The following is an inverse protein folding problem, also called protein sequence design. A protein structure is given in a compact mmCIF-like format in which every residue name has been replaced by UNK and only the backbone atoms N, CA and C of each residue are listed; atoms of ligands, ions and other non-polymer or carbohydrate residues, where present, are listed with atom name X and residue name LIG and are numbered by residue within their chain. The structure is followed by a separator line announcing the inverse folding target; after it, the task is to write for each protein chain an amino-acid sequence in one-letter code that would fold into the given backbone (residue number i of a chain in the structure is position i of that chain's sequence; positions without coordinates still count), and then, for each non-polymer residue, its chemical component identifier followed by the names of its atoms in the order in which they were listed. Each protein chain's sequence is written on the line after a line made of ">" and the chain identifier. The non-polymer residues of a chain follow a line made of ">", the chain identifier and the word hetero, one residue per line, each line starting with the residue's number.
data_IF_632656019907
#
_entry.id   IF_632656019907
#
_cell.length_a   1.000
_cell.length_b   1.000
_cell.length_c   1.000
_cell.angle_alpha   90.00
_cell.angle_beta   90.00
_cell.angle_gamma   90.00
#
_symmetry.space_group_name_H-M   'P 1'
#
loop_
_entity.id
_entity.type
_entity.pdbx_description
1 polymer ?
#
# COMPACT_ATOMS: atom_id res chain seq x y z
N UNK A 1 4.14 14.06 10.78
CA UNK A 1 2.83 12.98 11.05
C UNK A 1 2.55 12.01 9.63
N UNK A 2 2.36 10.73 9.67
CA UNK A 2 2.20 10.03 8.10
C UNK A 2 1.49 9.08 8.70
N UNK A 3 0.37 8.70 8.19
CA UNK A 3 -0.82 7.50 8.21
C UNK A 3 -0.25 6.84 6.27
N UNK A 4 -0.46 5.70 7.11
CA UNK A 4 -0.73 4.39 6.05
C UNK A 4 -1.29 3.63 5.79
N UNK A 5 -2.26 3.08 5.25
CA UNK A 5 -3.20 2.14 5.66
C UNK A 5 -2.56 0.75 4.56
N UNK A 6 -2.66 -0.71 4.91
CA UNK A 6 -2.77 -1.53 4.36
C UNK A 6 -4.14 -2.59 4.31
N UNK A 7 -4.35 -2.58 2.73
CA UNK A 7 -5.82 -2.83 2.63
C UNK A 7 -5.83 -3.46 1.54
N UNK A 8 -6.20 -4.78 0.93
CA UNK A 8 -5.67 -5.13 0.16
C UNK A 8 -4.56 -6.25 -0.28
N UNK A 9 -3.87 -6.32 0.25
CA UNK A 9 -2.40 -6.24 0.34
C UNK A 9 -2.17 -8.04 -0.27
N UNK A 10 -2.95 -9.11 -0.23
CA UNK A 10 -2.80 -9.94 -0.74
C UNK A 10 -2.78 -10.44 -1.69
N UNK A 11 -2.46 -10.42 -2.61
CA UNK A 11 -2.95 -10.74 -4.40
C UNK A 11 -1.44 -9.75 -4.69
N UNK A 12 -0.89 -10.24 -6.24
CA UNK A 12 -0.43 -9.84 -7.14
C UNK A 12 1.04 -10.06 -7.07
N UNK A 13 1.76 -9.46 -8.07
CA UNK A 13 3.45 -9.54 -7.62
C UNK A 13 4.06 -8.25 -7.59
N UNK A 14 3.18 -6.99 -7.68
CA UNK A 14 3.77 -5.36 -7.78
C UNK A 14 3.27 -4.96 -6.12
N UNK A 15 3.38 -4.53 -5.28
CA UNK A 15 2.99 -3.93 -4.34
C UNK A 15 2.15 -2.17 -4.90
N UNK A 16 0.87 -1.94 -5.14
CA UNK A 16 0.29 -0.29 -5.17
C UNK A 16 0.75 0.21 -4.12
N UNK A 17 1.34 1.18 -4.15
CA UNK A 17 1.57 2.11 -3.04
C UNK A 17 0.42 3.73 -3.94
N UNK A 18 -0.74 3.81 -3.24
CA UNK A 18 -1.64 4.90 -3.66
C UNK A 18 -1.66 6.10 -2.63
N UNK A 19 -1.89 7.14 -3.68
CA UNK A 19 -2.63 8.32 -2.47
C UNK A 19 -3.52 8.85 -3.54
N UNK A 20 -4.43 9.64 -2.91
CA UNK A 20 -5.59 10.40 -3.28
C UNK A 20 -5.09 12.02 -3.74
N UNK A 21 -5.88 12.63 -4.80
CA UNK A 21 -5.53 13.74 -5.26
C UNK A 21 -5.28 15.09 -4.08
N UNK A 22 -5.75 14.93 -2.64
CA UNK A 22 -5.04 15.92 -1.94
C UNK A 22 -3.74 16.00 -0.70
N UNK A 23 -3.10 14.57 -0.74
CA UNK A 23 -2.20 14.35 -0.48
C UNK A 23 -0.99 14.60 -1.01
N UNK A 24 0.23 15.58 -0.07
CA UNK A 24 1.44 16.05 -0.50
C UNK A 24 1.94 14.40 -0.88
N UNK A 25 2.82 14.00 -2.16
CA UNK A 25 3.20 13.16 -2.36
C UNK A 25 4.82 12.49 -1.14
N UNK A 26 4.92 13.01 -0.18
CA UNK A 26 6.09 12.58 0.12
C UNK A 26 6.05 11.08 0.91
N UNK A 27 5.04 10.68 1.38
CA UNK A 27 4.75 9.42 1.91
C UNK A 27 4.58 8.31 0.92
N UNK A 28 4.01 8.58 -0.55
CA UNK A 28 4.02 7.50 -1.02
C UNK A 28 5.72 7.70 -1.96
N UNK A 29 6.17 9.02 -1.92
CA UNK A 29 7.46 8.98 -2.31
C UNK A 29 8.22 7.76 -1.55
N UNK A 30 8.46 8.45 -0.20
CA UNK A 30 9.20 7.34 1.39
C UNK A 30 9.22 6.21 0.95
N UNK A 31 7.91 5.37 0.85
CA UNK A 31 7.67 4.36 0.61
C UNK A 31 8.13 3.78 -1.29
N UNK A 32 7.84 4.19 -2.07
CA UNK A 32 8.90 3.71 -3.24
C UNK A 32 9.84 3.98 -2.94
N UNK A 33 11.00 4.65 -2.60
CA UNK A 33 12.46 4.52 -2.12
C UNK A 33 12.48 3.41 -0.92
N UNK A 34 12.20 3.16 -0.25
CA UNK A 34 11.69 2.04 1.04
C UNK A 34 11.61 0.95 0.19
N UNK A 35 10.77 0.84 -1.01
CA UNK A 35 10.58 -0.68 -2.03
C UNK A 35 11.86 -0.80 -2.41
N UNK A 36 12.46 0.34 -3.22
CA UNK A 36 13.61 0.21 -4.08
C UNK A 36 14.89 -0.36 -3.25
N UNK A 37 14.97 0.15 -1.98
CA UNK A 37 15.98 -0.34 -1.12
C UNK A 37 15.96 -1.60 -0.73
N UNK A 38 15.02 -2.08 -0.81
CA UNK A 38 15.25 -3.91 -0.54
C UNK A 38 14.47 -4.45 -1.51
N UNK A 39 15.02 -4.68 -2.68
CA UNK A 39 13.87 -4.84 -3.78
C UNK A 39 12.69 -5.38 -3.81
N UNK A 40 11.79 -4.26 -3.86
CA UNK A 40 10.23 -5.08 -3.16
C UNK A 40 9.80 -4.28 -4.91
N UNK A 41 9.05 -4.80 -5.94
CA UNK A 41 8.51 -4.21 -6.42
C UNK A 41 7.30 -3.44 -6.41
N UNK A 42 7.29 -2.70 -7.00
CA UNK A 42 6.12 -1.39 -5.85
C UNK A 42 6.07 -0.50 -6.97
N UNK A 43 4.65 0.12 -7.23
CA UNK A 43 4.17 0.89 -8.39
C UNK A 43 3.18 2.52 -7.43
N UNK A 44 3.61 3.16 -8.41
CA UNK A 44 2.52 4.40 -7.44
C UNK A 44 1.54 4.37 -8.19
N UNK A 45 0.17 4.51 -7.62
CA UNK A 45 -1.07 4.84 -8.09
C UNK A 45 -2.07 6.03 -7.53
N UNK A 46 -3.19 5.83 -7.53
CA UNK A 46 -4.18 6.95 -7.55
C UNK A 46 -5.26 6.43 -6.73
N UNK A 47 -6.39 6.32 -5.98
CA UNK A 47 -7.45 5.93 -5.23
C UNK A 47 -7.42 6.74 -3.87
N UNK A 48 -9.04 6.86 -3.62
CA UNK A 48 -9.61 7.08 -2.30
C UNK A 48 -10.84 5.89 -1.42
N UNK A 49 -10.45 4.84 -2.23
CA UNK A 49 -11.30 3.82 -1.71
C UNK A 49 -10.84 2.68 -0.39
N UNK A 50 -10.01 3.75 0.58
CA UNK A 50 -9.60 2.87 1.76
C UNK A 50 -9.46 3.62 2.88
N UNK A 51 -9.20 3.57 4.06
CA UNK A 51 -8.98 4.44 5.13
C UNK A 51 -8.16 5.80 4.86
N UNK A 52 -7.05 5.64 3.89
CA UNK A 52 -6.50 7.03 4.01
C UNK A 52 -6.82 8.18 3.71
N UNK A 53 -8.29 7.44 2.95
CA UNK A 53 -8.94 9.15 2.35
C UNK A 53 -9.48 10.03 3.41
N UNK A 54 -9.75 9.66 4.68
CA UNK A 54 -10.68 9.76 5.86
C UNK A 54 -9.32 10.63 6.34
N UNK A 55 -7.87 10.73 6.51
CA UNK A 55 -6.95 11.06 6.82
C UNK A 55 -6.55 12.08 5.67
N UNK A 56 -6.48 11.95 4.67
CA UNK A 56 -6.06 12.83 3.28
C UNK A 56 -6.87 14.08 3.74
N UNK A 57 -8.52 13.69 3.27
CA UNK A 57 -9.07 15.04 3.67
C UNK A 57 -8.71 15.72 4.64
N UNK A 58 -8.70 15.28 6.08
CA UNK A 58 -8.17 15.84 7.13
C UNK A 58 -6.81 16.59 6.59
N UNK A 59 -5.90 16.41 6.36
CA UNK A 59 -4.92 17.60 5.40
C UNK A 59 -3.98 16.55 6.01
N UNK A 60 -3.40 15.20 6.54
CA UNK A 60 -2.06 14.64 6.30
C UNK A 60 -1.89 14.13 5.60
N UNK A 61 -0.75 13.94 5.49
CA UNK A 61 0.21 13.02 4.23
C UNK A 61 -0.24 12.02 4.23
N UNK A 62 -0.81 10.42 3.52
CA UNK A 62 -0.72 9.19 3.30
C UNK A 62 -0.23 8.61 2.32
N UNK A 63 -0.34 7.54 2.65
CA UNK A 63 -0.46 6.41 1.34
C UNK A 63 -1.49 4.81 1.71
N UNK A 64 -1.93 4.34 0.53
CA UNK A 64 -2.53 2.73 0.62
C UNK A 64 -1.29 2.16 -0.04
N UNK A 65 -0.88 0.96 0.99
CA UNK A 65 -0.65 -0.38 -0.20
C UNK A 65 -1.47 -0.92 0.22
N UNK A 66 -1.56 -1.63 -1.39
CA UNK A 66 -2.79 -2.76 -1.72
C UNK A 66 -3.21 -2.28 -2.91
N UNK A 67 -4.46 -2.69 -3.23
CA UNK A 67 -5.41 -2.23 -3.89
C UNK A 67 -5.10 -3.05 -5.18
N UNK A 68 -4.41 -3.91 -5.66
CA UNK A 68 -4.85 -5.53 -6.67
C UNK A 68 -5.78 -5.68 -6.62
N UNK A 69 -6.69 -5.78 -7.99
CA UNK A 69 -7.61 -6.14 -8.08
C UNK A 69 -7.69 -7.70 -8.25
N UNK A 70 -8.79 -8.68 -7.77
CA UNK A 70 -8.71 -10.08 -8.05
C UNK A 70 -9.92 -10.28 -8.41
N UNK A 71 -10.23 -11.93 -8.89
CA UNK A 71 -11.73 -12.24 -9.26
C UNK A 71 -12.87 -12.63 -8.06
N UNK A 72 -11.91 -13.07 -6.86
CA UNK A 72 -12.91 -13.62 -6.35
C UNK A 72 -13.51 -12.07 -4.91
N UNK A 73 -13.54 -11.42 -5.39
CA UNK A 73 -13.44 -9.74 -4.28
C UNK A 73 -14.72 -9.53 -3.99
N UNK A 74 -15.38 -9.44 -2.94
CA UNK A 74 -16.87 -9.70 -2.50
C UNK A 74 -17.11 -11.02 -3.29
N UNK A 75 -17.04 -11.66 -3.16
CA UNK A 75 -17.75 -12.90 -3.34
C UNK A 75 -17.74 -14.48 -2.35
N UNK A 76 -18.23 -15.55 -2.76
CA UNK A 76 -18.27 -16.54 -1.90
C UNK A 76 -16.82 -17.43 -2.29
N UNK A 77 -16.53 -16.83 -3.08
CA UNK A 77 -15.37 -17.50 -3.60
C UNK A 77 -13.98 -16.48 -2.92
N UNK A 78 -13.95 -15.25 -1.95
CA UNK A 78 -12.83 -14.46 -1.15
C UNK A 78 -12.39 -15.50 -0.11
N UNK A 79 -11.45 -16.50 0.10
CA UNK A 79 -11.41 -17.50 0.62
C UNK A 79 -9.92 -17.11 1.27
N UNK A 80 -9.23 -17.76 2.29
CA UNK A 80 -8.20 -17.26 2.29
C UNK A 80 -6.93 -18.08 1.52
N UNK A 81 -7.32 -19.28 0.75
CA UNK A 81 -6.35 -19.97 -0.50
C UNK A 81 -6.44 -18.85 -1.32
N UNK A 82 -6.49 -17.58 -1.71
CA UNK A 82 -6.74 -16.69 -2.72
C UNK A 82 -5.56 -15.65 -2.25
N UNK A 83 -4.81 -16.04 -1.01
CA UNK A 83 -3.74 -14.89 -0.53
C UNK A 83 -2.82 -15.76 -1.11
N UNK A 84 -1.84 -14.65 -1.57
CA UNK A 84 -0.52 -15.17 -1.78
C UNK A 84 0.77 -14.59 -1.13
N UNK A 85 1.16 -15.76 -0.20
CA UNK A 85 2.08 -15.21 0.75
C UNK A 85 3.12 -14.39 -0.04
N UNK A 86 3.50 -14.95 -1.05
CA UNK A 86 4.83 -14.15 -1.35
C UNK A 86 4.32 -12.55 -1.30
N UNK A 87 3.03 -11.92 -1.76
CA UNK A 87 2.66 -10.81 -1.66
C UNK A 87 2.50 -9.89 -0.41
N UNK A 88 2.49 -10.99 0.17
CA UNK A 88 2.38 -10.23 1.90
C UNK A 88 3.87 -10.57 2.05
N UNK A 89 4.27 -11.08 1.80
CA UNK A 89 5.72 -10.96 2.47
C UNK A 89 6.46 -9.60 1.27
N UNK A 90 6.16 -9.18 0.40
CA UNK A 90 6.55 -8.72 -0.15
C UNK A 90 5.83 -6.68 0.55
N UNK A 91 5.04 -6.89 0.74
CA UNK A 91 4.19 -5.73 0.98
C UNK A 91 4.89 -5.17 2.99
N UNK A 92 4.79 -7.13 3.53
CA UNK A 92 5.42 -6.34 4.89
C UNK A 92 6.59 -6.15 4.98
N UNK A 93 7.55 -6.53 3.64
CA UNK A 93 9.05 -6.50 3.70
C UNK A 93 8.94 -4.61 3.40
N UNK A 94 8.22 -4.02 2.44
CA UNK A 94 8.35 -2.57 2.29
C UNK A 94 7.51 -1.99 3.54
N UNK A 95 6.83 -2.14 4.24
CA UNK A 95 6.07 -1.82 5.26
C UNK A 95 7.34 -1.48 6.70
N UNK A 96 7.94 -2.67 6.62
CA UNK A 96 8.95 -2.58 7.76
C UNK A 96 9.80 -1.28 7.11
N UNK A 97 10.49 -2.04 5.96
CA UNK A 97 11.66 -0.95 5.51
C UNK A 97 11.19 0.66 5.83
N UNK A 98 10.09 1.06 5.73
CA UNK A 98 9.47 2.33 5.52
C UNK A 98 9.25 2.65 6.99
N UNK A 99 9.13 1.49 7.65
CA UNK A 99 8.85 2.06 9.36
C UNK A 99 10.36 2.17 10.02
N UNK A 100 11.25 1.48 9.70
CA UNK A 100 12.47 1.11 10.11
C UNK A 100 13.31 2.53 9.56
N UNK A 101 12.76 2.51 8.26
CA UNK A 101 13.96 3.89 7.60
C UNK A 101 14.17 5.29 8.52
N UNK A 102 15.07 5.75 7.59
CA UNK A 102 15.21 6.98 8.19
C UNK A 102 14.54 8.58 7.89
N UNK A 103 13.16 8.32 7.59
CA UNK A 103 12.01 8.85 6.97
C UNK A 103 10.72 8.21 7.03
N UNK A 104 10.28 8.04 8.36
CA UNK A 104 8.86 6.96 7.88
C UNK A 104 7.85 8.00 8.01
#
# INVERSE_FOLDING_TARGET
>A
VAMVSLDRVGVGGVVPVCTGPLSPPRVQRALLRAAARVDVPAQACENTASDHWSFEKAGFAVARLGSTSYAEYHSRGDLPRVVDRAQLARTGRLAWAWLSGPDP
#
